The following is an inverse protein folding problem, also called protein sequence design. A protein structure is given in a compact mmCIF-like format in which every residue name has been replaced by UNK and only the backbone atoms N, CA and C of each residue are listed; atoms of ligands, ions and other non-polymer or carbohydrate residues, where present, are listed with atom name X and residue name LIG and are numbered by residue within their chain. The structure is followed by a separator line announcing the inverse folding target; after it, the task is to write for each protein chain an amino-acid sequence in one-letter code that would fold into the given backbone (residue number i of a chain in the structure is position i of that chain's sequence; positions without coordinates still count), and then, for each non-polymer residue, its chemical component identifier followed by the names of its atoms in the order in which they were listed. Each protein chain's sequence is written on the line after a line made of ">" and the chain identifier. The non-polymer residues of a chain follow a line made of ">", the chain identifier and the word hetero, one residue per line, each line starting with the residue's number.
data_IF_654630636255
#
_entry.id   IF_654630636255
#
_cell.length_a   1.000
_cell.length_b   1.000
_cell.length_c   1.000
_cell.angle_alpha   90.00
_cell.angle_beta   90.00
_cell.angle_gamma   90.00
#
_symmetry.space_group_name_H-M   'P 1'
#
loop_
_entity.id
_entity.type
_entity.pdbx_description
1 polymer ?
#
# COMPACT_ATOMS: atom_id res chain seq x y z
N UNK A 1 -14.51 -19.78 -10.71
CA UNK A 1 -15.18 -19.22 -9.82
C UNK A 1 -14.93 -18.06 -8.65
N UNK A 2 -14.55 -17.13 -8.94
CA UNK A 2 -14.31 -16.04 -8.13
C UNK A 2 -14.90 -15.48 -6.49
N UNK A 3 -15.08 -16.53 -5.34
CA UNK A 3 -15.47 -16.16 -4.72
C UNK A 3 -15.89 -15.06 -3.48
N UNK A 4 -14.84 -13.93 -3.79
CA UNK A 4 -15.11 -12.86 -3.34
C UNK A 4 -14.56 -11.30 -4.36
N UNK A 5 -15.67 -11.21 -4.89
CA UNK A 5 -15.33 -9.77 -4.86
C UNK A 5 -16.47 -9.02 -3.89
N UNK A 6 -16.23 -8.68 -2.85
CA UNK A 6 -17.39 -7.73 -1.72
C UNK A 6 -17.46 -6.29 -3.15
N UNK A 7 -18.83 -6.83 -4.19
CA UNK A 7 -19.71 -6.14 -4.92
C UNK A 7 -21.03 -6.02 -3.53
N UNK A 8 -21.79 -4.93 -4.39
CA UNK A 8 -23.13 -4.86 -3.56
C UNK A 8 -23.78 -5.53 -4.94
N UNK A 9 -23.37 -4.44 -5.89
CA UNK A 9 -23.50 -5.95 -7.09
C UNK A 9 -23.39 -7.25 -7.35
N UNK A 10 -22.32 -7.79 -6.84
CA UNK A 10 -21.67 -8.99 -6.84
C UNK A 10 -22.77 -9.50 -5.84
N UNK A 11 -23.26 -9.20 -4.23
CA UNK A 11 -23.66 -9.93 -3.69
C UNK A 11 -25.57 -9.86 -4.31
N UNK A 12 -26.18 -8.91 -5.33
CA UNK A 12 -27.28 -8.92 -5.94
C UNK A 12 -27.14 -10.04 -6.77
N UNK A 13 -25.62 -10.16 -7.87
CA UNK A 13 -25.88 -10.96 -9.07
C UNK A 13 -25.54 -12.74 -7.86
N UNK A 14 -24.71 -13.30 -7.06
CA UNK A 14 -25.27 -14.20 -6.40
C UNK A 14 -26.33 -14.31 -6.11
N UNK A 15 -27.17 -13.08 -5.32
CA UNK A 15 -28.70 -13.62 -4.75
C UNK A 15 -29.37 -14.36 -6.19
N UNK A 16 -29.50 -12.97 -7.15
CA UNK A 16 -29.85 -13.41 -8.33
C UNK A 16 -29.53 -15.49 -8.87
N UNK A 17 -28.19 -15.49 -9.00
CA UNK A 17 -27.34 -16.80 -9.24
C UNK A 17 -28.10 -18.06 -8.65
N UNK A 18 -28.47 -17.68 -7.13
CA UNK A 18 -29.03 -18.93 -6.39
C UNK A 18 -30.75 -18.66 -6.46
N UNK A 19 -30.94 -18.05 -6.35
CA UNK A 19 -32.67 -17.95 -7.11
C UNK A 19 -32.76 -18.95 -8.36
N UNK A 20 -31.79 -18.72 -9.36
CA UNK A 20 -32.05 -19.41 -10.92
C UNK A 20 -31.88 -20.44 -10.47
N UNK A 21 -31.31 -21.29 -9.38
CA UNK A 21 -31.17 -22.61 -8.74
C UNK A 21 -31.92 -23.08 -7.79
N UNK A 22 -32.96 -22.15 -7.26
CA UNK A 22 -33.94 -22.93 -6.71
C UNK A 22 -33.71 -22.29 -5.04
N UNK A 23 -32.61 -21.86 -4.94
CA UNK A 23 -32.19 -21.13 -3.53
C UNK A 23 -32.46 -19.64 -3.23
N UNK A 24 -33.09 -19.43 -2.08
CA UNK A 24 -33.39 -18.04 -1.95
C UNK A 24 -32.57 -17.18 -0.85
N UNK A 25 -31.27 -16.86 -0.91
CA UNK A 25 -30.23 -16.37 0.14
C UNK A 25 -30.34 -15.07 -0.30
N UNK A 26 -30.96 -13.87 0.83
CA UNK A 26 -30.62 -13.14 0.94
C UNK A 26 -29.46 -12.39 1.03
N UNK A 27 -29.07 -10.94 0.13
CA UNK A 27 -27.94 -10.02 0.75
C UNK A 27 -27.40 -9.95 2.28
N UNK A 28 -27.80 -9.78 3.04
CA UNK A 28 -28.04 -9.43 4.60
C UNK A 28 -27.47 -11.43 4.75
N UNK A 29 -28.15 -12.00 4.83
CA UNK A 29 -27.57 -13.46 5.09
C UNK A 29 -26.05 -13.96 4.47
N UNK A 30 -25.65 -13.34 3.32
CA UNK A 30 -24.22 -13.73 2.67
C UNK A 30 -23.39 -12.05 3.16
N UNK A 31 -24.25 -10.94 3.95
CA UNK A 31 -23.16 -10.32 4.30
C UNK A 31 -22.89 -10.79 5.53
N UNK A 32 -23.57 -11.36 6.48
CA UNK A 32 -23.13 -11.78 8.11
C UNK A 32 -22.47 -13.00 7.54
N UNK A 33 -22.82 -13.99 6.89
CA UNK A 33 -21.60 -15.27 6.83
C UNK A 33 -20.16 -14.84 6.36
N UNK A 34 -19.68 -13.66 5.86
CA UNK A 34 -18.83 -12.95 5.22
C UNK A 34 -18.04 -11.96 6.37
N UNK A 35 -18.75 -11.40 6.99
CA UNK A 35 -18.68 -11.22 8.92
C UNK A 35 -17.80 -11.76 9.43
N UNK A 36 -18.94 -13.05 9.93
CA UNK A 36 -18.50 -14.09 10.75
C UNK A 36 -16.97 -14.15 10.12
N UNK A 37 -16.88 -14.91 8.92
CA UNK A 37 -15.69 -15.78 8.36
C UNK A 37 -14.37 -14.33 8.73
N UNK A 38 -14.59 -13.21 9.07
CA UNK A 38 -13.41 -12.28 9.14
C UNK A 38 -13.42 -12.26 10.61
N UNK A 39 -14.17 -12.01 11.12
CA UNK A 39 -14.17 -12.35 12.93
C UNK A 39 -13.66 -13.53 13.15
N UNK A 40 -13.95 -14.81 12.99
CA UNK A 40 -12.79 -16.20 12.80
C UNK A 40 -11.61 -16.28 12.60
N UNK A 41 -11.46 -15.56 11.64
CA UNK A 41 -9.53 -14.63 11.16
C UNK A 41 -9.13 -14.20 11.90
N UNK A 42 -9.69 -13.14 12.78
CA UNK A 42 -9.43 -12.12 13.35
C UNK A 42 -8.01 -12.40 14.16
N UNK A 43 -7.88 -13.86 14.61
CA UNK A 43 -6.45 -14.50 15.21
C UNK A 43 -5.31 -14.60 14.56
N UNK A 44 -5.47 -14.93 13.71
CA UNK A 44 -4.64 -15.28 12.43
C UNK A 44 -4.16 -13.49 11.68
N UNK A 45 -5.21 -12.56 11.51
CA UNK A 45 -5.22 -11.35 11.30
C UNK A 45 -3.97 -11.26 11.84
N UNK A 46 -4.24 -10.76 13.11
CA UNK A 46 -3.02 -10.63 14.50
C UNK A 46 -1.99 -10.73 14.51
N UNK A 47 -1.97 -12.27 14.23
CA UNK A 47 -0.48 -12.86 14.03
C UNK A 47 0.16 -12.34 12.97
N UNK A 48 -0.22 -12.13 11.74
CA UNK A 48 0.22 -11.69 10.67
C UNK A 48 0.69 -9.89 10.67
N UNK A 49 -0.63 -9.85 11.09
CA UNK A 49 -0.01 -8.01 11.88
C UNK A 49 1.20 -8.08 12.40
N UNK A 50 1.74 -8.92 13.41
CA UNK A 50 2.57 -8.84 13.99
C UNK A 50 4.20 -9.25 13.44
N UNK A 51 3.87 -9.84 12.71
CA UNK A 51 5.04 -10.80 11.86
C UNK A 51 5.30 -9.76 10.76
N UNK A 52 4.16 -8.77 10.35
CA UNK A 52 4.56 -7.47 9.37
C UNK A 52 5.25 -6.94 10.50
N UNK A 53 5.15 -6.79 11.51
CA UNK A 53 5.80 -5.74 12.53
C UNK A 53 7.22 -5.94 12.77
N UNK A 54 7.77 -7.50 12.09
CA UNK A 54 8.71 -7.93 12.61
C UNK A 54 9.59 -7.38 11.28
N UNK A 55 8.91 -6.52 9.90
CA UNK A 55 10.06 -6.54 9.12
C UNK A 55 11.27 -5.72 9.10
N UNK A 56 11.72 -5.05 8.50
CA UNK A 56 12.93 -4.22 8.28
C UNK A 56 12.52 -2.88 7.97
N UNK A 57 11.51 -3.34 6.76
CA UNK A 57 10.88 -1.80 5.63
C UNK A 57 9.61 -2.40 5.81
N UNK A 58 8.68 -1.13 6.34
CA UNK A 58 6.85 -1.35 6.00
C UNK A 58 6.48 -0.30 4.77
N UNK A 59 6.64 -0.68 3.55
CA UNK A 59 5.48 0.10 2.89
C UNK A 59 3.94 0.41 3.37
N UNK A 60 3.46 2.09 3.30
CA UNK A 60 2.16 1.98 3.10
C UNK A 60 1.80 3.22 2.40
N UNK A 61 1.03 3.08 2.54
CA UNK A 61 -0.38 4.44 1.46
C UNK A 61 -1.77 4.21 1.95
N UNK A 62 -2.31 5.09 1.82
CA UNK A 62 -3.91 5.09 1.99
C UNK A 62 -4.60 5.09 0.33
N UNK A 63 -5.92 4.87 0.49
CA UNK A 63 -6.75 5.01 -0.09
C UNK A 63 -8.29 5.24 0.31
N UNK A 64 -8.97 6.03 -0.22
CA UNK A 64 -10.32 7.09 0.29
C UNK A 64 -11.25 5.59 0.18
N UNK A 65 -12.24 5.45 0.85
CA UNK A 65 -13.19 4.32 0.47
C UNK A 65 -14.54 5.34 0.92
N UNK A 66 -16.02 5.11 0.40
CA UNK A 66 -17.15 5.63 0.37
C UNK A 66 -18.10 4.70 1.79
N UNK A 67 -18.36 5.15 2.63
CA UNK A 67 -18.93 4.23 3.87
C UNK A 67 -20.44 5.04 4.41
N UNK A 68 -21.26 4.27 4.08
CA UNK A 68 -22.36 4.66 4.87
C UNK A 68 -22.45 4.97 5.94
N UNK A 69 -23.33 5.88 6.63
CA UNK A 69 -23.57 6.37 7.86
C UNK A 69 -25.06 6.48 8.16
N UNK A 70 -25.68 5.94 9.06
CA UNK A 70 -27.11 6.02 9.12
C UNK A 70 -27.31 7.04 9.89
N UNK A 71 -26.75 8.28 10.28
CA UNK A 71 -26.88 9.51 10.49
C UNK A 71 -26.84 10.40 10.17
N UNK A 72 -25.84 10.42 8.47
CA UNK A 72 -26.27 11.38 7.71
C UNK A 72 -26.75 11.15 6.13
N UNK A 73 -27.05 11.98 5.49
CA UNK A 73 -27.89 11.78 4.10
C UNK A 73 -26.71 11.52 3.32
N UNK A 74 -26.20 11.18 3.23
CA UNK A 74 -24.81 11.20 2.27
C UNK A 74 -23.38 10.14 3.08
N UNK A 75 -23.02 9.46 2.07
CA UNK A 75 -21.66 8.54 2.14
C UNK A 75 -20.95 9.45 2.81
N UNK A 76 -20.10 9.35 3.67
CA UNK A 76 -18.61 9.63 4.46
C UNK A 76 -17.68 9.03 3.50
N UNK A 77 -16.08 9.53 4.40
CA UNK A 77 -14.83 8.82 3.45
C UNK A 77 -14.20 8.41 4.69
N UNK A 78 -14.24 6.97 4.76
CA UNK A 78 -13.16 5.82 4.83
C UNK A 78 -12.16 5.93 4.28
N UNK A 79 -11.03 5.39 5.12
CA UNK A 79 -9.47 4.81 4.32
C UNK A 79 -9.67 3.40 4.76
N UNK A 80 -8.44 2.79 3.96
CA UNK A 80 -7.78 1.28 3.62
C UNK A 80 -6.27 1.88 3.71
N UNK A 81 -5.64 1.47 4.58
CA UNK A 81 -4.23 1.65 4.38
C UNK A 81 -3.63 0.18 4.40
N UNK A 82 -2.88 0.10 3.28
CA UNK A 82 -2.06 -1.56 2.85
C UNK A 82 -0.90 -0.75 3.78
N UNK A 83 -0.33 -1.93 4.81
CA UNK A 83 1.03 -2.37 4.81
C UNK A 83 1.53 -3.33 4.25
N UNK A 84 2.56 -2.95 3.81
CA UNK A 84 3.13 -4.70 3.15
C UNK A 84 4.86 -4.22 3.40
N UNK A 85 4.99 -5.64 4.09
CA UNK A 85 6.52 -6.07 4.45
C UNK A 85 7.32 -6.12 3.61
N UNK A 86 8.87 -6.60 4.17
CA UNK A 86 10.02 -6.92 3.39
C UNK A 86 9.84 -7.93 2.75
N UNK A 87 10.89 -8.86 1.84
CA UNK A 87 11.09 -9.73 2.19
C UNK A 87 11.12 -10.91 2.64
N UNK A 88 11.57 -11.17 4.00
CA UNK A 88 11.47 -11.97 4.67
C UNK A 88 9.71 -12.18 5.32
N UNK A 89 9.30 -10.95 5.20
CA UNK A 89 7.75 -10.91 5.76
C UNK A 89 7.01 -10.78 5.02
N UNK A 90 6.72 -11.82 3.90
CA UNK A 90 5.99 -11.37 2.41
C UNK A 90 3.94 -11.31 2.58
N UNK A 91 4.39 -10.36 3.49
CA UNK A 91 3.08 -10.06 3.95
C UNK A 91 1.95 -8.88 3.82
N UNK A 92 0.89 -8.91 3.11
CA UNK A 92 0.39 -7.27 3.09
C UNK A 92 -1.19 -7.49 4.06
N UNK A 93 -0.78 -6.62 5.14
CA UNK A 93 -2.16 -6.22 5.93
C UNK A 93 -2.47 -4.90 5.76
N UNK A 94 -4.39 -5.17 5.56
CA UNK A 94 -4.79 -3.94 5.45
C UNK A 94 -5.92 -3.21 6.93
N UNK A 95 -5.67 -2.81 6.75
CA UNK A 95 -6.07 -1.82 7.71
C UNK A 95 -7.51 -0.61 7.60
N UNK A 96 -8.08 -0.28 8.69
CA UNK A 96 -9.54 0.50 8.35
C UNK A 96 -9.97 1.27 9.11
N UNK A 97 -9.96 2.80 8.76
CA UNK A 97 -10.23 3.61 9.38
C UNK A 97 -11.18 4.29 9.41
N UNK A 98 -12.08 4.63 10.02
CA UNK A 98 -13.44 6.01 9.59
C UNK A 98 -12.64 7.42 9.11
N UNK A 99 -11.34 7.70 9.19
CA UNK A 99 -11.18 9.35 9.12
C UNK A 99 -9.52 8.93 8.72
N UNK A 100 -9.22 10.10 7.59
CA UNK A 100 -7.75 10.14 7.60
C UNK A 100 -6.64 10.60 8.30
N UNK A 101 -7.10 10.72 10.19
CA UNK A 101 -6.53 11.24 10.30
C UNK A 101 -4.94 10.09 11.32
N UNK A 102 -4.07 10.72 11.83
CA UNK A 102 -2.83 10.14 11.99
C UNK A 102 -3.19 8.82 12.91
N UNK A 103 -4.21 9.02 14.11
CA UNK A 103 -4.24 8.14 15.22
C UNK A 103 -4.86 6.55 14.83
N UNK A 104 -4.98 6.37 13.74
CA UNK A 104 -5.07 4.90 12.78
C UNK A 104 -3.42 4.51 12.70
N UNK A 105 -2.93 5.02 11.47
CA UNK A 105 -1.43 4.82 11.51
C UNK A 105 -0.66 4.54 12.82
N UNK A 106 -1.18 5.38 13.50
CA UNK A 106 0.07 5.41 14.73
C UNK A 106 -0.46 4.22 15.78
N UNK A 107 -1.74 4.05 15.90
CA UNK A 107 -2.37 2.58 16.27
C UNK A 107 -1.61 1.41 15.89
N UNK A 108 -1.48 1.32 14.58
CA UNK A 108 -1.26 0.88 13.93
C UNK A 108 0.22 -0.18 13.42
N UNK A 109 1.40 1.20 14.09
CA UNK A 109 2.94 0.82 13.78
C UNK A 109 3.16 0.85 15.20
N UNK A 110 2.50 1.09 16.36
CA UNK A 110 2.68 0.94 17.68
C UNK A 110 3.86 -0.12 18.15
N UNK A 111 5.40 0.77 18.89
CA UNK A 111 6.23 0.12 18.67
C UNK A 111 7.22 -0.69 17.41
N UNK A 112 6.75 -0.67 16.38
CA UNK A 112 7.47 -0.95 15.20
C UNK A 112 8.95 0.30 14.95
N UNK A 113 9.84 -0.30 14.56
CA UNK A 113 11.06 0.07 14.70
C UNK A 113 11.79 0.04 13.56
N UNK A 114 11.93 0.75 12.61
CA UNK A 114 12.75 0.13 11.12
C UNK A 114 12.44 1.78 9.91
N UNK A 115 12.50 0.89 9.13
CA UNK A 115 12.21 1.56 7.69
C UNK A 115 10.80 1.83 7.58
N UNK A 116 9.90 2.89 7.13
CA UNK A 116 8.70 3.34 6.98
C UNK A 116 8.76 3.62 5.61
N UNK A 117 8.54 3.61 4.87
CA UNK A 117 8.19 3.62 2.97
C UNK A 117 6.96 4.02 2.98
N UNK A 118 7.02 5.54 2.48
CA UNK A 118 5.71 6.24 2.23
C UNK A 118 5.41 7.30 1.41
N UNK A 119 3.97 7.61 0.81
CA UNK A 119 4.53 8.87 0.07
C UNK A 119 4.72 9.94 1.38
N UNK A 120 4.55 11.22 0.60
CA UNK A 120 5.79 12.60 1.75
C UNK A 120 4.19 13.31 2.23
N UNK A 121 3.04 12.45 2.60
CA UNK A 121 1.68 12.52 3.54
C UNK A 121 2.14 13.29 5.06
N UNK A 122 1.82 13.90 5.04
CA UNK A 122 2.39 14.69 6.82
C UNK A 122 2.01 14.22 7.84
N UNK A 123 1.26 13.57 7.47
CA UNK A 123 0.13 12.41 8.77
C UNK A 123 1.56 11.56 9.23
N UNK A 124 2.42 10.93 8.61
CA UNK A 124 3.88 10.40 8.72
C UNK A 124 4.82 11.30 9.68
N UNK A 125 4.93 12.26 8.99
CA UNK A 125 6.06 13.17 9.75
C UNK A 125 6.04 13.17 11.02
N UNK A 126 5.08 13.23 12.05
CA UNK A 126 5.53 12.91 13.50
C UNK A 126 5.88 11.92 14.01
N UNK A 127 6.48 10.49 13.16
CA UNK A 127 6.29 8.85 12.96
C UNK A 127 8.08 8.92 13.06
N UNK A 128 8.26 9.75 12.20
CA UNK A 128 9.78 10.37 11.87
C UNK A 128 11.13 10.82 12.94
N UNK A 129 10.34 11.56 14.27
CA UNK A 129 11.11 12.09 15.22
C UNK A 129 11.90 10.95 15.64
N UNK A 130 12.86 11.04 16.30
CA UNK A 130 14.33 10.98 16.73
C UNK A 130 13.56 8.99 17.83
N UNK A 131 12.61 9.86 18.65
CA UNK A 131 12.45 8.86 20.15
C UNK A 131 11.73 8.02 19.59
N UNK A 132 10.49 7.59 18.52
CA UNK A 132 10.25 7.19 17.91
C UNK A 132 10.70 5.69 17.29
N UNK A 133 12.08 6.06 16.38
CA UNK A 133 12.92 4.79 16.23
C UNK A 133 12.70 4.82 14.39
N UNK A 134 11.70 5.41 13.42
CA UNK A 134 11.09 4.84 12.60
C UNK A 134 12.02 6.18 11.54
N UNK A 135 12.49 5.78 10.62
CA UNK A 135 13.06 5.94 9.19
C UNK A 135 12.32 6.19 8.09
N UNK A 136 12.40 7.32 7.61
CA UNK A 136 11.42 7.36 6.47
C UNK A 136 12.34 7.05 5.22
N UNK A 137 11.54 6.29 4.21
CA UNK A 137 11.77 6.06 3.00
C UNK A 137 10.75 6.84 1.87
N UNK A 138 11.57 7.67 1.24
CA UNK A 138 10.56 8.05 0.16
C UNK A 138 10.31 7.24 -1.11
N UNK A 139 9.56 7.82 -2.02
CA UNK A 139 9.06 6.73 -2.76
C UNK A 139 9.45 7.63 -4.51
N UNK A 140 10.02 7.23 -5.23
CA UNK A 140 10.69 7.52 -6.41
C UNK A 140 9.21 7.74 -7.46
N UNK A 141 8.28 6.46 -7.20
CA UNK A 141 7.22 6.64 -8.25
C UNK A 141 6.27 8.13 -8.01
N UNK A 142 6.33 8.70 -6.80
CA UNK A 142 5.37 9.85 -6.74
C UNK A 142 5.98 10.98 -7.30
N UNK A 143 7.52 11.03 -7.08
CA UNK A 143 8.69 11.95 -7.69
C UNK A 143 8.65 11.69 -9.10
N UNK A 144 8.72 10.76 -9.56
CA UNK A 144 8.77 10.96 -10.83
C UNK A 144 6.97 11.37 -11.37
N UNK A 145 5.82 10.76 -11.02
CA UNK A 145 4.36 11.19 -11.12
C UNK A 145 4.08 12.75 -11.18
N UNK A 146 4.75 13.37 -10.32
CA UNK A 146 4.98 15.15 -10.32
C UNK A 146 5.74 15.39 -11.67
N UNK A 147 6.93 15.19 -11.96
CA UNK A 147 7.84 15.59 -12.82
C UNK A 147 6.91 15.14 -14.22
N UNK A 148 6.55 13.98 -14.26
CA UNK A 148 5.54 13.29 -15.53
C UNK A 148 4.23 14.27 -15.69
N UNK A 149 3.42 14.75 -15.11
CA UNK A 149 2.31 15.54 -14.65
C UNK A 149 2.59 17.08 -15.18
N UNK A 150 4.07 17.42 -14.77
CA UNK A 150 4.12 19.09 -15.65
C UNK A 150 5.40 18.74 -16.85
N UNK A 151 5.77 17.46 -17.46
CA UNK A 151 6.08 17.41 -18.69
C UNK A 151 4.92 18.39 -19.58
N UNK A 152 3.16 18.29 -19.70
CA UNK A 152 2.46 18.56 -20.46
C UNK A 152 2.10 20.40 -20.71
N UNK A 153 3.65 21.21 -19.30
CA UNK A 153 3.15 22.26 -19.72
C UNK A 153 4.52 22.91 -19.92
N UNK A 154 5.89 21.88 -19.39
CA UNK A 154 7.06 22.22 -19.12
C UNK A 154 7.95 21.20 -19.76
N UNK A 155 8.38 20.56 -21.04
CA UNK A 155 8.75 19.60 -21.44
C UNK A 155 9.74 19.93 -21.46
N UNK A 156 10.64 21.26 -21.66
CA UNK A 156 11.98 21.37 -22.04
C UNK A 156 12.86 21.46 -20.74
N UNK A 157 12.25 21.84 -19.46
CA UNK A 157 12.88 21.81 -18.15
C UNK A 157 12.63 20.42 -17.36
N UNK A 158 10.92 19.56 -17.43
CA UNK A 158 10.92 18.35 -16.59
C UNK A 158 11.71 16.99 -17.56
N UNK A 159 11.79 17.32 -19.07
CA UNK A 159 12.06 15.94 -19.51
C UNK A 159 13.79 15.71 -19.37
N UNK A 160 14.41 16.52 -19.41
CA UNK A 160 16.05 16.08 -18.39
C UNK A 160 15.64 15.16 -17.13
N UNK A 161 14.95 15.86 -16.20
CA UNK A 161 14.84 15.11 -14.58
C UNK A 161 13.91 13.83 -15.16
N UNK A 162 12.87 13.64 -15.96
CA UNK A 162 12.28 12.52 -15.82
C UNK A 162 13.26 11.83 -16.88
N UNK A 163 13.83 12.00 -17.48
CA UNK A 163 15.24 10.98 -17.81
C UNK A 163 16.35 10.41 -17.21
N UNK A 164 16.91 11.39 -16.09
CA UNK A 164 17.17 10.60 -14.93
C UNK A 164 16.32 9.74 -14.22
N UNK A 165 15.61 10.50 -13.67
CA UNK A 165 14.67 9.58 -13.10
C UNK A 165 14.31 8.01 -13.69
N UNK A 166 13.81 8.03 -14.71
CA UNK A 166 14.22 6.77 -15.44
C UNK A 166 15.30 6.08 -15.73
N UNK A 167 16.48 6.71 -15.76
CA UNK A 167 17.70 5.85 -15.94
C UNK A 167 18.27 5.18 -14.10
N UNK A 168 17.43 5.90 -13.20
CA UNK A 168 17.57 5.11 -11.70
C UNK A 168 16.74 4.30 -11.62
N UNK A 169 15.49 3.76 -12.25
CA UNK A 169 14.95 2.30 -12.41
C UNK A 169 15.47 1.44 -13.30
N UNK A 170 16.27 1.90 -14.27
CA UNK A 170 17.17 0.85 -14.95
C UNK A 170 18.15 0.38 -14.30
N UNK A 171 18.58 1.33 -13.55
CA UNK A 171 20.11 0.31 -12.41
C UNK A 171 19.08 -0.65 -11.51
N UNK A 172 18.36 -0.22 -11.25
CA UNK A 172 17.29 -1.32 -10.80
C UNK A 172 16.84 -2.44 -11.22
N UNK A 173 15.93 -2.60 -12.50
CA UNK A 173 15.70 -3.02 -13.53
C UNK A 173 17.25 -4.24 -13.99
N UNK A 174 18.08 -3.88 -13.81
CA UNK A 174 19.37 -4.26 -14.32
C UNK A 174 19.88 -5.38 -13.29
N UNK A 175 19.53 -4.86 -12.21
CA UNK A 175 20.01 -5.34 -10.57
C UNK A 175 19.12 -6.68 -10.27
N UNK A 176 17.96 -6.90 -11.04
CA UNK A 176 16.68 -7.35 -10.79
C UNK A 176 17.03 -8.55 -12.03
N UNK A 177 17.27 -8.27 -13.28
CA UNK A 177 17.55 -9.14 -14.36
C UNK A 177 19.02 -9.86 -13.86
N UNK A 178 19.93 -9.67 -13.41
CA UNK A 178 20.94 -10.17 -13.37
C UNK A 178 21.34 -10.73 -11.49
N UNK A 179 19.60 -11.13 -10.95
CA UNK A 179 19.23 -11.53 -9.48
C UNK A 179 20.17 -11.24 -8.83
N UNK A 180 20.62 -10.08 -8.20
CA UNK A 180 22.18 -9.66 -7.94
C UNK A 180 21.45 -9.76 -6.16
N UNK A 181 22.52 -10.46 -5.44
CA UNK A 181 22.08 -9.90 -4.27
C UNK A 181 22.05 -8.64 -3.38
N UNK A 182 21.81 -8.44 -2.14
CA UNK A 182 21.59 -7.26 -1.38
C UNK A 182 22.59 -6.86 -1.21
N UNK A 183 23.91 -7.38 -1.31
CA UNK A 183 25.35 -6.55 -1.31
C UNK A 183 25.86 -5.71 -2.55
N UNK A 184 25.56 -6.69 -3.66
CA UNK A 184 25.92 -6.47 -5.04
C UNK A 184 24.71 -5.54 -5.50
N UNK A 185 23.62 -5.51 -5.14
CA UNK A 185 22.51 -4.63 -5.36
C UNK A 185 22.53 -3.16 -5.20
N UNK A 186 23.49 -2.99 -3.61
CA UNK A 186 23.71 -1.68 -3.05
C UNK A 186 25.30 -1.34 -3.49
N UNK A 187 25.95 -2.27 -3.55
CA UNK A 187 27.29 -1.60 -4.77
C UNK A 187 26.67 -1.18 -5.83
N UNK A 188 26.13 -1.83 -6.83
CA UNK A 188 25.72 -0.87 -7.90
C UNK A 188 25.03 0.45 -7.95
N UNK A 189 24.50 0.38 -6.74
CA UNK A 189 23.94 1.65 -6.32
C UNK A 189 24.53 2.53 -6.08
N UNK A 190 25.51 2.50 -5.16
CA UNK A 190 26.88 3.08 -5.33
C UNK A 190 27.39 4.01 -6.20
N UNK A 191 27.86 2.95 -7.16
CA UNK A 191 28.54 3.29 -8.45
C UNK A 191 27.85 3.79 -9.70
N UNK A 192 26.53 3.48 -9.90
CA UNK A 192 25.89 4.08 -10.94
C UNK A 192 24.50 4.98 -10.71
N UNK A 193 23.89 5.05 -9.66
CA UNK A 193 22.67 5.46 -8.64
C UNK A 193 23.13 7.11 -8.01
N UNK A 194 24.19 6.84 -7.28
CA UNK A 194 24.56 7.98 -6.69
C UNK A 194 25.37 9.09 -7.50
N UNK A 195 25.68 8.67 -8.83
CA UNK A 195 25.90 9.70 -9.80
C UNK A 195 25.19 10.25 -10.60
N UNK A 196 23.73 9.22 -10.67
CA UNK A 196 22.72 10.18 -11.12
C UNK A 196 21.92 11.02 -10.50
N UNK A 197 22.14 10.88 -9.41
CA UNK A 197 21.19 11.61 -8.10
C UNK A 197 21.71 12.92 -7.99
N UNK A 198 23.07 12.90 -7.80
CA UNK A 198 24.01 13.87 -7.90
C UNK A 198 23.95 14.93 -9.34
N UNK A 199 23.80 14.48 -10.17
CA UNK A 199 23.10 15.36 -11.27
C UNK A 199 21.47 15.71 -11.31
N UNK A 200 21.12 14.95 -10.66
CA UNK A 200 19.78 15.27 -10.52
C UNK A 200 19.05 16.06 -9.60
N UNK A 201 19.99 16.16 -8.73
CA UNK A 201 19.95 16.74 -7.24
C UNK A 201 20.29 18.36 -7.67
N UNK A 202 21.43 18.47 -8.51
CA UNK A 202 22.35 19.96 -9.17
C UNK A 202 21.39 20.41 -10.45
N UNK A 203 20.29 19.64 -11.10
CA UNK A 203 19.75 20.08 -11.86
C UNK A 203 18.51 20.62 -10.77
N UNK A 204 17.79 20.17 -10.25
CA UNK A 204 16.57 20.64 -10.06
C UNK A 204 16.88 21.99 -8.62
N UNK A 205 18.33 21.78 -8.13
CA UNK A 205 18.42 23.38 -7.61
C UNK A 205 18.73 24.56 -8.43
N UNK A 206 19.06 24.00 -9.58
CA UNK A 206 19.58 24.92 -10.43
C UNK A 206 17.76 25.91 -11.48
N UNK A 207 17.00 24.69 -11.03
CA UNK A 207 15.32 24.97 -11.90
C UNK A 207 15.01 25.73 -11.10
N UNK A 208 15.42 25.33 -9.69
CA UNK A 208 14.51 26.02 -8.52
C UNK A 208 13.90 27.20 -8.56
N UNK A 209 15.05 28.15 -8.82
CA UNK A 209 14.25 30.04 -8.97
C UNK A 209 13.97 30.06 -10.33
N UNK A 210 14.08 29.37 -11.17
CA UNK A 210 13.50 29.36 -12.81
C UNK A 210 12.12 28.82 -13.01
N UNK A 211 11.60 28.39 -12.09
CA UNK A 211 9.59 27.99 -12.10
C UNK A 211 9.19 28.49 -11.01
N UNK A 212 8.07 28.83 -11.55
CA UNK A 212 7.15 29.14 -10.68
C UNK A 212 6.40 28.57 -9.43
N UNK A 213 6.63 29.01 -8.33
CA UNK A 213 6.25 28.09 -7.41
C UNK A 213 4.75 27.25 -7.14
N UNK A 214 4.06 27.72 -8.08
CA UNK A 214 2.83 27.13 -7.76
C UNK A 214 2.72 26.27 -9.15
N UNK A 215 3.23 26.19 -10.12
CA UNK A 215 2.69 26.08 -11.47
C UNK A 215 3.11 23.81 -11.55
N UNK A 216 2.80 23.18 -11.85
CA UNK A 216 3.46 21.88 -11.82
C UNK A 216 4.73 21.66 -12.35
N UNK A 217 5.82 22.51 -12.27
CA UNK A 217 7.51 21.70 -12.23
C UNK A 217 7.81 23.16 -11.15
N UNK A 218 7.52 23.60 -10.67
CA UNK A 218 7.50 24.25 -9.30
C UNK A 218 7.22 23.34 -8.16
N UNK A 219 5.68 22.41 -8.36
CA UNK A 219 5.33 21.36 -7.57
C UNK A 219 6.53 20.28 -7.58
N UNK A 220 6.89 19.89 -8.31
CA UNK A 220 8.12 18.61 -8.88
C UNK A 220 9.26 18.93 -8.75
N UNK A 221 9.85 20.20 -8.75
CA UNK A 221 11.23 20.38 -8.06
C UNK A 221 11.17 20.68 -6.52
N UNK A 222 9.66 21.35 -6.02
CA UNK A 222 10.00 21.34 -4.68
C UNK A 222 9.41 19.90 -3.66
N UNK A 223 8.64 19.20 -4.54
CA UNK A 223 8.58 17.73 -4.15
C UNK A 223 9.94 17.07 -3.58
N UNK A 224 10.46 16.69 -4.84
CA UNK A 224 11.87 16.39 -5.16
C UNK A 224 12.92 16.70 -4.15
N UNK A 225 13.57 17.70 -3.84
CA UNK A 225 14.28 18.80 -3.05
C UNK A 225 13.44 18.49 -1.27
N UNK A 226 12.53 18.63 -1.17
CA UNK A 226 11.60 18.48 0.06
C UNK A 226 12.14 17.06 0.75
N UNK A 227 11.78 15.89 -0.09
CA UNK A 227 11.59 14.92 -0.01
C UNK A 227 13.07 14.21 -0.24
N UNK A 228 14.42 14.75 -0.71
CA UNK A 228 15.36 14.75 -1.28
C UNK A 228 16.54 13.35 -0.44
N UNK A 229 16.19 13.63 0.90
CA UNK A 229 16.63 12.80 2.14
C UNK A 229 16.62 11.26 2.29
N UNK A 230 14.96 11.60 1.83
CA UNK A 230 14.55 10.25 2.02
C UNK A 230 14.22 9.26 0.47
N UNK A 231 14.23 9.87 -0.31
CA UNK A 231 14.94 9.78 -1.80
C UNK A 231 16.10 8.64 -2.22
N UNK A 232 16.63 9.66 -1.40
CA UNK A 232 18.34 8.71 -1.83
C UNK A 232 18.51 7.87 -0.66
N UNK A 233 17.77 7.65 0.48
CA UNK A 233 18.09 6.67 1.33
C UNK A 233 18.03 5.24 1.09
N UNK A 234 17.52 4.88 -0.10
CA UNK A 234 17.44 3.36 -0.88
C UNK A 234 19.26 2.97 -1.25
N UNK A 235 20.25 4.00 -1.18
CA UNK A 235 21.41 3.96 -1.87
C UNK A 235 22.16 3.56 -0.14
N UNK A 236 21.75 3.51 1.45
CA UNK A 236 22.26 3.05 2.51
C UNK A 236 22.44 1.85 2.82
N UNK A 237 20.56 1.28 1.76
CA UNK A 237 20.64 -0.69 2.26
C UNK A 237 19.79 -0.96 0.85
N UNK A 238 20.76 -2.08 0.84
CA UNK A 238 20.23 -3.10 -0.55
C UNK A 238 18.88 -3.56 -0.60
N UNK A 239 18.70 -3.62 0.69
CA UNK A 239 16.86 -4.14 1.29
C UNK A 239 15.57 -3.15 0.51
N UNK A 240 15.87 -1.87 0.52
CA UNK A 240 15.52 -0.66 0.41
C UNK A 240 14.98 -1.16 -1.31
N UNK A 241 13.51 -0.64 -1.44
CA UNK A 241 12.89 -0.62 -2.56
C UNK A 241 13.38 1.02 -2.68
N UNK A 242 13.09 1.49 -4.15
CA UNK A 242 13.05 2.54 -4.97
C UNK A 242 12.00 2.96 -4.90
N UNK A 243 10.98 2.77 -4.51
CA UNK A 243 9.64 3.41 -4.53
C UNK A 243 8.74 2.15 -3.78
N UNK A 244 7.52 2.31 -3.31
CA UNK A 244 6.55 2.01 -2.16
C UNK A 244 5.65 1.01 -3.72
N UNK A 245 6.38 0.36 -4.76
CA UNK A 245 5.10 -0.28 -6.08
C UNK A 245 4.66 -1.54 -5.24
N UNK A 246 4.45 -2.31 -3.75
CA UNK A 246 4.16 -3.28 -3.56
C UNK A 246 2.82 -2.83 -2.93
N UNK A 247 2.64 -1.71 -1.79
CA UNK A 247 1.76 -0.78 -1.61
C UNK A 247 0.85 -0.37 -2.46
N UNK A 248 1.58 0.21 -3.24
CA UNK A 248 0.71 0.86 -4.96
C UNK A 248 0.08 -0.55 -5.67
N UNK A 249 0.55 -1.36 -5.79
CA UNK A 249 -0.31 -2.54 -6.46
C UNK A 249 -1.42 -3.38 -5.35
N UNK A 250 -0.95 -3.03 -3.96
CA UNK A 250 -2.32 -3.38 -3.60
C UNK A 250 -3.56 -2.54 -2.92
N UNK A 251 -3.09 -0.80 -3.34
CA UNK A 251 -4.39 -0.02 -3.36
C UNK A 251 -4.73 0.31 -4.75
N UNK A 252 -4.28 -0.30 -6.07
CA UNK A 252 -4.51 -0.34 -6.97
C UNK A 252 -5.99 -1.80 -7.05
N UNK A 253 -5.57 -2.72 -6.00
CA UNK A 253 -6.95 -3.95 -6.47
C UNK A 253 -8.19 -3.06 -5.36
N UNK A 254 -8.06 -2.52 -4.23
CA UNK A 254 -8.98 -1.26 -3.47
C UNK A 254 -9.56 -0.33 -4.61
N UNK A 255 -8.87 0.05 -5.31
CA UNK A 255 -9.12 0.94 -6.23
C UNK A 255 -10.04 0.48 -7.56
N UNK A 256 -9.87 -0.48 -7.70
CA UNK A 256 -10.55 -1.23 -8.99
C UNK A 256 -11.81 -1.75 -8.47
N UNK A 257 -11.55 -2.16 -6.55
CA UNK A 257 -12.84 -2.72 -6.71
C UNK A 257 -13.78 -1.58 -5.97
N UNK A 258 -13.39 -0.48 -5.63
CA UNK A 258 -14.52 0.62 -5.90
C UNK A 258 -15.43 0.76 -6.76
N UNK A 259 -15.14 0.33 -8.14
CA UNK A 259 -16.22 1.05 -9.27
C UNK A 259 -17.40 -0.28 -9.25
N UNK A 260 -17.00 -1.50 -8.74
CA UNK A 260 -17.52 -2.47 -8.07
C UNK A 260 -18.66 -2.79 -7.05
N UNK A 261 -18.15 -2.15 -5.79
CA UNK A 261 -18.66 -2.34 -4.73
C UNK A 261 -19.16 -0.51 -4.30
N UNK A 262 -19.02 0.30 -5.37
CA UNK A 262 -19.55 1.63 -4.56
C UNK A 262 -19.02 1.92 -3.34
N UNK A 263 -19.14 1.21 -2.08
CA UNK A 263 -19.16 1.69 -0.94
C UNK A 263 -19.52 0.95 0.42
N UNK A 264 -18.49 0.85 1.78
CA UNK A 264 -19.41 -0.19 2.41
C UNK A 264 -20.24 0.31 3.31
N UNK A 265 -21.09 -1.00 3.85
CA UNK A 265 -22.37 -0.89 4.34
C UNK A 265 -22.63 -0.05 6.06
N UNK A 266 -21.35 0.39 6.64
CA UNK A 266 -20.68 0.51 7.71
C UNK A 266 -19.37 0.54 8.24
N UNK A 267 -18.63 1.15 9.09
CA UNK A 267 -17.10 0.57 9.86
C UNK A 267 -16.58 -0.81 9.93
N UNK A 268 -18.00 -2.01 10.45
CA UNK A 268 -17.76 -3.14 10.40
C UNK A 268 -17.07 -3.39 8.83
N UNK A 269 -18.05 -3.10 8.46
CA UNK A 269 -17.79 -3.62 6.80
C UNK A 269 -16.59 -3.38 6.35
N UNK A 270 -16.25 -2.31 6.87
CA UNK A 270 -14.75 -1.32 6.06
C UNK A 270 -13.80 -2.39 7.24
N UNK A 271 -13.62 -2.85 8.36
CA UNK A 271 -12.95 -4.00 9.01
C UNK A 271 -12.78 -4.88 8.27
N UNK A 272 -14.08 -5.76 8.18
CA UNK A 272 -14.34 -7.20 7.49
C UNK A 272 -13.24 -7.32 6.08
N UNK A 273 -13.77 -6.05 5.38
CA UNK A 273 -12.96 -5.99 4.47
C UNK A 273 -11.38 -5.48 4.54
N UNK A 274 -11.04 -5.19 4.94
CA UNK A 274 -9.38 -5.21 5.96
C UNK A 274 -8.84 -6.55 5.87
N UNK A 275 -9.76 -7.27 6.99
CA UNK A 275 -9.12 -8.80 7.53
C UNK A 275 -9.28 -9.50 6.42
N UNK A 276 -10.35 -9.88 5.77
CA UNK A 276 -10.15 -10.72 4.13
C UNK A 276 -9.55 -10.57 3.10
N UNK A 277 -9.04 -9.09 2.65
CA UNK A 277 -8.17 -8.81 1.71
C UNK A 277 -6.74 -8.81 2.14
N UNK A 278 -6.54 -8.72 3.69
CA UNK A 278 -5.17 -9.05 4.10
C UNK A 278 -5.05 -10.01 3.27
N UNK A 279 -5.55 -11.37 3.98
CA UNK A 279 -5.15 -12.84 3.40
C UNK A 279 -5.44 -12.87 1.73
N UNK A 280 -6.36 -12.60 1.42
CA UNK A 280 -6.30 -12.42 -0.39
C UNK A 280 -4.70 -11.91 -0.96
N UNK A 281 -4.55 -10.70 -0.56
CA UNK A 281 -3.26 -9.74 -1.00
C UNK A 281 -1.90 -11.27 -0.88
N UNK A 282 -1.94 -11.19 0.67
CA UNK A 282 -1.04 -12.05 1.18
C UNK A 282 -0.41 -13.17 0.45
N UNK A 283 -1.75 -14.27 -0.09
CA UNK A 283 -2.08 -15.56 -0.43
C UNK A 283 -1.56 -14.77 -1.77
N UNK A 284 -1.58 -14.24 -2.77
CA UNK A 284 -1.45 -13.49 -3.74
C UNK A 284 0.46 -13.17 -4.15
N UNK A 285 1.16 -13.25 -2.83
CA UNK A 285 1.80 -12.07 -3.09
C UNK A 285 2.96 -13.57 -3.11
N UNK A 286 2.31 -14.44 -1.98
CA UNK A 286 3.41 -15.70 -1.71
C UNK A 286 3.02 -16.65 -2.98
N UNK A 287 2.34 -16.46 -3.80
CA UNK A 287 1.44 -17.54 -5.19
C UNK A 287 0.99 -18.35 -4.56
N UNK A 288 0.02 -18.40 -3.39
CA UNK A 288 -1.05 -19.15 -3.02
C UNK A 288 -2.31 -18.49 -3.60
N UNK A 289 -3.03 -19.79 -3.85
CA UNK A 289 -4.57 -19.56 -4.49
C UNK A 289 -5.48 -19.22 -3.23
N UNK A 290 -5.99 -17.69 -3.05
CA UNK A 290 -6.51 -17.21 -1.84
C UNK A 290 -7.97 -18.33 -1.73
N UNK A 291 -8.92 -18.88 -2.66
CA UNK A 291 -9.73 -19.52 -2.73
C UNK A 291 -9.21 -21.21 -1.89
N UNK A 292 -8.53 -21.30 -2.56
CA UNK A 292 -7.93 -22.90 -1.44
C UNK A 292 -7.45 -22.84 -0.31
N UNK A 293 -7.01 -21.77 -0.25
CA UNK A 293 -6.33 -20.95 1.26
C UNK A 293 -7.07 -21.19 2.44
N UNK A 294 -8.61 -20.50 1.84
CA UNK A 294 -9.76 -19.75 2.22
C UNK A 294 -10.20 -21.03 2.98
N UNK A 295 -10.60 -22.01 1.59
CA UNK A 295 -11.28 -23.80 2.03
C UNK A 295 -10.72 -24.40 3.04
N UNK A 296 -9.57 -24.32 2.86
CA UNK A 296 -8.79 -25.28 4.22
C UNK A 296 -8.72 -24.57 5.34
N UNK A 297 -8.25 -23.08 5.58
CA UNK A 297 -8.32 -22.49 6.93
C UNK A 297 -9.78 -22.91 7.53
N UNK A 298 -10.66 -21.79 6.92
CA UNK A 298 -12.11 -22.16 7.27
C UNK A 298 -12.79 -23.74 7.68
N UNK A 299 -12.22 -24.42 6.89
CA UNK A 299 -12.94 -25.96 7.24
C UNK A 299 -12.25 -26.51 8.49
N UNK A 300 -10.70 -26.03 9.09
CA UNK A 300 -9.80 -26.62 9.91
C UNK A 300 -10.21 -25.16 11.58
N UNK A 301 -10.18 -24.18 11.30
CA UNK A 301 -10.61 -23.33 12.33
C UNK A 301 -11.40 -23.39 13.69
N UNK A 302 -12.79 -24.33 13.74
CA UNK A 302 -13.84 -24.69 14.73
C UNK A 302 -13.12 -25.49 14.97
N UNK A 303 -11.82 -26.50 14.09
CA UNK A 303 -11.43 -27.93 15.19
C UNK A 303 -10.32 -27.29 16.09
N UNK A 304 -9.48 -26.03 15.87
CA UNK A 304 -8.40 -25.60 16.19
C UNK A 304 -8.59 -24.71 17.81
N UNK A 305 -8.08 -25.50 18.87
CA UNK A 305 -7.88 -24.24 20.44
C UNK A 305 -7.15 -23.39 20.21
N UNK A 306 -8.19 -22.30 20.40
CA UNK A 306 -7.38 -20.56 20.62
C UNK A 306 -6.01 -20.75 21.28
N UNK A 307 -6.01 -21.79 22.03
CA UNK A 307 -4.54 -21.81 23.08
C UNK A 307 -3.05 -22.33 22.06
N UNK A 308 -3.48 -22.31 21.20
CA UNK A 308 -2.21 -22.92 20.15
C UNK A 308 -1.85 -22.02 18.89
N UNK A 309 -1.85 -20.60 19.07
CA UNK A 309 -1.54 -19.74 18.18
C UNK A 309 -0.23 -18.96 18.83
N UNK A 310 0.97 -19.74 18.84
CA UNK A 310 2.03 -19.03 19.20
C UNK A 310 2.98 -19.46 17.49
#
# INVERSE_FOLDING_TARGET
>A
MSLFPVKLDTRRRQEKIFERHGVQISRKTMGGWVAQCAELLDPLYQSMKKDLLGSKVIGTDDTSVKVLDRKLPFARIGRIWPYAGDCHHPVIVYDYTPTRGRAGPAKFLEGYKGYLQADAYSVYDAFFKPERGLTEVGCWMHARRYVFKALESDQQRMGPALHLIARLYAVEERAKALSLSVEQRLALRQRVSAGLLGKLHKYLLELQPEVLPKSPSGAAVRYALNQWAALTRFLEDGELEIDNGATERANRDIAIGRNNWTFFGSDNGGKTAAVLRSFIASCKRCGVEPFAWFSDVLSRIPAHSVTGAE
#
